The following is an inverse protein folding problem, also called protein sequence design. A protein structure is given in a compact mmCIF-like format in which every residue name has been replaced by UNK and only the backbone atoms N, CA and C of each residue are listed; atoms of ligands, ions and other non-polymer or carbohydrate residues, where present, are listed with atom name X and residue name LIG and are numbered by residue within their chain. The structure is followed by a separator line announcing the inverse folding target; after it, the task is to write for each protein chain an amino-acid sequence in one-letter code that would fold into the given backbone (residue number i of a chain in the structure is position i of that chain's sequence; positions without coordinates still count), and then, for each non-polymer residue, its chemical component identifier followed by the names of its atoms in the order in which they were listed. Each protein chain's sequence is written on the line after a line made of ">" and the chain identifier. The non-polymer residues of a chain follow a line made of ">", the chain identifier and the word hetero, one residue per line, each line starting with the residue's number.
data_IF_686839903066
#
_entry.id   IF_686839903066
#
_cell.length_a   1.000
_cell.length_b   1.000
_cell.length_c   1.000
_cell.angle_alpha   90.00
_cell.angle_beta   90.00
_cell.angle_gamma   90.00
#
_symmetry.space_group_name_H-M   'P 1'
#
loop_
_entity.id
_entity.type
_entity.pdbx_description
1 polymer ?
#
# COMPACT_ATOMS: atom_id res chain seq x y z
N UNK A 1 -13.79 -10.41 -19.83
CA UNK A 1 -14.22 -10.81 -18.62
C UNK A 1 -13.93 -9.56 -17.66
N UNK A 2 -14.39 -9.39 -16.39
CA UNK A 2 -13.53 -8.14 -15.67
C UNK A 2 -12.72 -8.60 -14.86
N UNK A 3 -12.04 -7.74 -14.93
CA UNK A 3 -10.43 -7.96 -14.10
C UNK A 3 -10.81 -7.97 -12.84
N UNK A 4 -10.01 -9.18 -11.54
CA UNK A 4 -10.17 -8.87 -10.35
C UNK A 4 -8.81 -8.09 -9.62
N UNK A 5 -8.70 -6.99 -8.75
CA UNK A 5 -7.83 -6.55 -7.99
C UNK A 5 -7.39 -6.82 -7.07
N UNK A 6 -6.44 -7.86 -6.63
CA UNK A 6 -5.92 -8.27 -5.28
C UNK A 6 -4.78 -7.09 -4.60
N UNK A 7 -4.70 -7.13 -3.32
CA UNK A 7 -3.94 -6.29 -2.52
C UNK A 7 -3.55 -6.95 -1.69
N UNK A 8 -1.78 -6.79 -1.74
CA UNK A 8 -1.06 -7.65 -0.66
C UNK A 8 -0.07 -6.42 0.06
N UNK A 9 0.06 -6.71 1.30
CA UNK A 9 0.30 -5.37 1.53
C UNK A 9 1.84 -6.31 2.08
N UNK A 10 2.79 -5.59 2.08
CA UNK A 10 4.63 -6.01 2.27
C UNK A 10 5.37 -4.61 3.39
N UNK A 11 5.58 -4.88 4.29
CA UNK A 11 5.97 -3.73 5.50
C UNK A 11 5.25 -2.32 5.08
N UNK A 12 5.83 -1.44 4.11
CA UNK A 12 6.12 -0.11 3.91
C UNK A 12 5.50 0.04 2.58
N UNK A 13 4.85 -1.58 1.51
CA UNK A 13 4.84 -1.07 0.55
C UNK A 13 3.07 -1.66 0.00
N UNK A 14 2.63 -1.35 -0.49
CA UNK A 14 1.27 -2.34 -1.06
C UNK A 14 1.72 -2.42 -2.48
N UNK A 15 0.84 -3.63 -2.94
CA UNK A 15 1.45 -4.70 -4.14
C UNK A 15 -0.14 -4.56 -4.41
N UNK A 16 -0.49 -3.90 -5.60
CA UNK A 16 -1.61 -4.49 -6.13
C UNK A 16 -1.26 -5.26 -7.10
N UNK A 17 -2.07 -6.43 -7.47
CA UNK A 17 -1.77 -7.13 -8.36
C UNK A 17 -3.45 -7.44 -9.62
N UNK A 18 -3.45 -7.35 -10.77
CA UNK A 18 -4.47 -7.09 -11.94
C UNK A 18 -4.87 -8.35 -12.59
N UNK A 19 -5.44 -9.15 -11.74
CA UNK A 19 -5.60 -10.89 -11.96
C UNK A 19 -6.50 -10.85 -13.55
N UNK A 20 -6.37 -12.02 -14.19
CA UNK A 20 -7.94 -11.63 -15.78
C UNK A 20 -7.69 -13.27 -15.93
N UNK A 21 -8.50 -13.37 -16.31
CA UNK A 21 -8.63 -15.02 -17.53
C UNK A 21 -9.23 -14.76 -18.60
N UNK A 22 -7.79 -15.25 -19.67
CA UNK A 22 -7.05 -15.73 -19.71
C UNK A 22 -5.96 -15.21 -19.02
N UNK A 23 -4.95 -15.78 -18.26
CA UNK A 23 -3.68 -15.20 -18.24
C UNK A 23 -2.87 -15.15 -19.21
N UNK A 24 -1.61 -14.20 -19.40
CA UNK A 24 -0.66 -14.62 -20.47
C UNK A 24 0.24 -15.59 -20.01
N UNK A 25 0.02 -16.33 -20.95
CA UNK A 25 0.87 -17.42 -21.49
C UNK A 25 2.16 -17.00 -22.03
N UNK A 26 3.27 -17.51 -21.56
CA UNK A 26 4.67 -17.10 -21.94
C UNK A 26 4.82 -16.76 -24.13
N UNK A 27 3.53 -17.86 -24.24
CA UNK A 27 2.76 -17.66 -25.91
C UNK A 27 2.17 -16.83 -26.19
N UNK A 28 2.89 -15.63 -26.97
CA UNK A 28 2.44 -14.61 -27.84
C UNK A 28 0.74 -14.75 -28.00
N UNK A 29 0.14 -13.85 -26.91
CA UNK A 29 -0.89 -13.20 -26.87
C UNK A 29 -0.60 -11.88 -27.59
N UNK A 30 -1.51 -11.07 -28.18
CA UNK A 30 -2.03 -9.57 -28.43
C UNK A 30 -1.42 -8.86 -27.06
N UNK A 31 -0.09 -7.96 -27.44
CA UNK A 31 -0.21 -6.64 -26.34
C UNK A 31 -1.22 -6.59 -25.06
N UNK A 32 -1.08 -7.26 -24.18
CA UNK A 32 -1.85 -6.78 -23.13
C UNK A 32 -1.36 -5.43 -22.09
N UNK A 33 -2.15 -4.48 -22.02
CA UNK A 33 -1.49 -3.16 -21.39
C UNK A 33 -2.82 -3.26 -20.25
N UNK A 34 -2.06 -2.63 -19.03
CA UNK A 34 -2.42 -3.03 -18.16
C UNK A 34 -2.43 -0.97 -17.47
N UNK A 35 -3.78 -0.66 -17.45
CA UNK A 35 -3.89 0.98 -16.58
C UNK A 35 -4.31 0.71 -15.31
N UNK A 36 -3.43 1.67 -14.30
CA UNK A 36 -3.90 1.87 -13.10
C UNK A 36 -4.78 3.09 -12.46
N UNK A 37 -5.31 3.05 -11.86
CA UNK A 37 -6.23 4.21 -11.55
C UNK A 37 -6.15 4.27 -9.63
N UNK A 38 -6.31 5.62 -9.83
CA UNK A 38 -6.19 5.97 -8.32
C UNK A 38 -6.87 7.09 -8.13
N UNK A 39 -8.34 7.14 -7.43
CA UNK A 39 -9.09 7.89 -7.40
C UNK A 39 -9.55 8.51 -8.52
N UNK A 40 -9.86 7.56 -9.21
CA UNK A 40 -10.38 7.55 -10.83
C UNK A 40 -8.86 8.17 -11.82
N UNK A 41 -8.05 8.59 -11.38
CA UNK A 41 -7.35 9.31 -12.49
C UNK A 41 -6.04 8.29 -12.59
N UNK A 42 -5.67 8.11 -13.54
CA UNK A 42 -4.72 7.48 -14.22
C UNK A 42 -3.68 7.54 -13.94
N UNK A 43 -2.61 6.50 -13.34
CA UNK A 43 -0.94 7.05 -12.53
C UNK A 43 -0.57 6.04 -13.15
N UNK A 44 -0.52 4.78 -14.00
CA UNK A 44 0.37 4.27 -14.47
C UNK A 44 -0.21 3.17 -15.74
N UNK A 45 0.23 3.22 -16.96
CA UNK A 45 -0.16 2.50 -18.13
C UNK A 45 1.42 1.91 -18.57
N UNK A 46 1.35 0.38 -18.30
CA UNK A 46 2.25 -0.24 -18.29
C UNK A 46 1.97 -1.72 -18.35
N UNK A 47 2.96 -2.84 -19.15
CA UNK A 47 2.85 -4.31 -19.56
C UNK A 47 2.85 -5.14 -17.96
N UNK A 48 2.85 -4.46 -16.57
CA UNK A 48 3.09 -4.88 -15.61
C UNK A 48 1.98 -5.49 -15.30
N UNK A 49 1.84 -6.73 -14.73
CA UNK A 49 0.14 -6.89 -13.95
C UNK A 49 0.36 -6.73 -12.51
N UNK A 50 1.12 -6.21 -12.03
CA UNK A 50 1.57 -5.53 -10.40
C UNK A 50 2.16 -4.10 -10.33
N UNK A 51 1.81 -3.60 -9.38
CA UNK A 51 2.06 -2.21 -9.50
C UNK A 51 2.27 -2.54 -7.67
N UNK A 52 3.61 -1.75 -7.63
CA UNK A 52 4.07 -1.57 -6.17
C UNK A 52 3.50 -0.09 -5.65
N UNK A 53 3.07 0.16 -4.48
CA UNK A 53 3.35 1.49 -4.18
C UNK A 53 3.63 2.26 -2.38
N UNK A 54 3.89 2.90 -1.98
CA UNK A 54 3.80 2.80 -0.34
C UNK A 54 2.66 3.09 0.22
N UNK A 55 2.37 2.62 1.23
CA UNK A 55 1.53 2.62 2.35
C UNK A 55 0.93 3.79 2.04
N UNK A 56 1.60 5.25 2.66
CA UNK A 56 1.18 6.38 2.39
C UNK A 56 0.27 7.20 1.13
N UNK A 57 1.35 6.47 0.22
CA UNK A 57 0.45 7.29 -1.40
C UNK A 57 -0.92 6.77 -1.65
N UNK A 58 -1.09 5.93 -0.95
CA UNK A 58 -2.41 4.79 -1.37
C UNK A 58 -3.70 4.88 -0.01
N UNK A 59 -2.99 5.18 0.72
CA UNK A 59 -4.02 5.20 2.19
C UNK A 59 -5.22 5.75 1.80
N UNK A 60 -6.58 5.07 2.42
CA UNK A 60 -7.71 5.73 1.80
C UNK A 60 -7.83 6.35 0.46
N UNK A 61 -7.21 5.59 -0.58
CA UNK A 61 -7.74 5.82 -1.80
C UNK A 61 -8.13 4.43 -2.72
N UNK A 62 -9.30 5.36 -3.35
CA UNK A 62 -9.77 3.61 -4.04
C UNK A 62 -8.94 3.65 -5.39
N UNK A 63 -8.46 2.73 -5.50
CA UNK A 63 -7.88 1.91 -7.05
C UNK A 63 -8.07 1.20 -7.88
N UNK A 64 -7.81 0.92 -8.77
CA UNK A 64 -8.50 0.08 -10.04
C UNK A 64 -7.59 -0.21 -10.72
N UNK A 65 -8.03 -0.95 -11.76
CA UNK A 65 -6.76 -1.54 -12.60
C UNK A 65 -7.72 -1.77 -13.96
N UNK A 66 -7.42 -1.33 -15.37
CA UNK A 66 -7.95 -1.53 -16.74
C UNK A 66 -7.16 -2.27 -17.34
N UNK A 67 -7.22 -3.61 -17.85
CA UNK A 67 -6.72 -4.70 -18.38
C UNK A 67 -7.46 -4.88 -20.17
N UNK A 68 -6.76 -4.51 -21.35
CA UNK A 68 -7.28 -4.14 -22.56
C UNK A 68 -6.25 -4.69 -23.59
N UNK A 69 -6.43 -5.30 -24.50
CA UNK A 69 -5.52 -5.11 -25.98
C UNK A 69 -6.02 -4.20 -26.88
N UNK A 70 -5.76 -4.89 -28.32
CA UNK A 70 -6.43 -3.75 -29.16
C UNK A 70 -7.37 -3.34 -29.80
N UNK A 71 -8.39 -4.62 -29.47
CA UNK A 71 -9.89 -4.61 -29.91
C UNK A 71 -10.88 -4.04 -28.25
N UNK A 72 -9.86 -4.52 -27.02
CA UNK A 72 -11.26 -4.08 -25.89
C UNK A 72 -11.06 -4.05 -24.40
N UNK A 73 -10.99 -3.41 -23.85
CA UNK A 73 -10.34 -3.37 -21.85
C UNK A 73 -11.73 -3.23 -21.59
N UNK A 74 -11.75 -3.85 -19.88
CA UNK A 74 -12.41 -4.18 -19.03
C UNK A 74 -11.45 -3.62 -17.47
N UNK A 75 -12.60 -3.06 -17.13
CA UNK A 75 -12.15 -2.12 -15.45
C UNK A 75 -12.23 -3.17 -14.24
N UNK A 76 -11.62 -3.43 -13.07
CA UNK A 76 -11.80 -3.82 -12.60
C UNK A 76 -13.06 -2.80 -11.76
N UNK A 77 -13.67 -3.54 -10.52
CA UNK A 77 -14.24 -3.13 -9.21
C UNK A 77 -12.99 -1.84 -8.18
N UNK A 78 -12.92 -0.76 -7.90
CA UNK A 78 -12.44 -0.14 -7.07
C UNK A 78 -12.31 -0.21 -5.63
N UNK A 79 -10.80 -1.00 -4.87
CA UNK A 79 -10.61 -1.17 -3.61
C UNK A 79 -9.70 -0.24 -3.30
N UNK A 80 -10.30 -0.11 -2.03
CA UNK A 80 -8.98 0.42 -0.61
C UNK A 80 -8.52 -0.54 0.05
N UNK A 81 -7.35 -0.20 0.31
CA UNK A 81 -6.49 -1.18 1.48
C UNK A 81 -6.33 -0.90 3.06
N UNK A 82 -6.03 -1.60 3.42
CA UNK A 82 -6.18 -1.57 5.25
C UNK A 82 -4.92 -1.68 5.34
N UNK A 83 -3.69 -1.25 4.53
CA UNK A 83 -2.21 -1.97 5.13
C UNK A 83 -1.80 -0.66 6.24
N UNK A 84 -0.88 -1.12 6.64
CA UNK A 84 -0.91 -0.26 8.45
C UNK A 84 1.05 -0.39 7.95
N UNK A 85 1.26 1.04 8.15
CA UNK A 85 2.70 1.13 8.10
C UNK A 85 3.51 0.18 9.79
N UNK A 86 4.55 -0.44 9.45
CA UNK A 86 5.44 -0.31 11.02
C UNK A 86 5.70 0.67 11.54
N UNK A 87 5.72 0.38 12.68
CA UNK A 87 6.00 1.18 13.71
C UNK A 87 7.77 1.01 13.89
N UNK A 88 8.36 1.89 14.06
CA UNK A 88 10.06 2.05 13.91
C UNK A 88 10.15 2.15 15.83
N UNK A 89 11.01 1.58 16.20
CA UNK A 89 11.38 1.29 17.46
C UNK A 89 11.89 2.68 17.93
N UNK A 90 10.93 2.91 19.19
CA UNK A 90 11.38 4.31 19.83
C UNK A 90 12.19 4.19 20.81
N UNK A 91 13.02 5.53 20.65
CA UNK A 91 13.87 5.77 21.66
C UNK A 91 13.22 5.70 22.87
N UNK A 92 14.64 6.32 24.34
CA UNK A 92 13.85 6.55 25.34
C UNK A 92 15.28 7.50 26.15
N UNK A 93 14.56 8.78 26.82
CA UNK A 93 15.34 9.72 27.25
C UNK A 93 14.40 9.85 28.82
N UNK A 94 15.88 10.17 29.92
CA UNK A 94 15.13 10.22 31.06
C UNK A 94 16.04 11.29 31.48
N UNK A 95 15.39 12.80 31.82
CA UNK A 95 16.10 14.03 32.84
C UNK A 95 15.51 13.93 34.28
N UNK A 96 16.24 14.21 35.18
CA UNK A 96 15.91 14.90 36.55
C UNK A 96 15.49 16.35 36.88
N UNK A 97 14.80 16.23 37.19
CA UNK A 97 14.04 17.87 37.69
C UNK A 97 13.78 18.04 38.74
N UNK A 98 14.15 18.66 40.06
CA UNK A 98 13.57 19.32 41.29
C UNK A 98 13.10 17.44 41.98
N UNK A 99 14.16 16.64 41.69
CA UNK A 99 13.65 15.19 42.34
C UNK A 99 12.59 14.42 42.21
N UNK A 100 11.99 15.22 40.47
CA UNK A 100 11.30 14.17 39.68
C UNK A 100 12.11 13.86 38.43
N UNK A 101 11.55 12.71 38.20
CA UNK A 101 12.18 11.85 36.88
C UNK A 101 11.33 11.70 35.68
N UNK A 102 11.84 12.54 34.56
CA UNK A 102 10.57 12.90 33.53
C UNK A 102 11.33 11.84 31.99
N UNK A 103 10.75 10.60 31.81
CA UNK A 103 10.99 9.98 30.97
C UNK A 103 10.47 10.69 29.09
N UNK A 104 10.41 10.37 28.34
CA UNK A 104 10.29 11.19 27.26
C UNK A 104 10.76 9.65 26.32
N UNK A 105 9.09 9.43 25.51
CA UNK A 105 9.49 8.58 24.48
C UNK A 105 9.67 9.58 22.96
N UNK A 106 10.68 8.81 22.77
CA UNK A 106 11.73 9.93 21.44
C UNK A 106 11.04 8.77 19.89
N UNK A 107 10.15 8.92 19.07
CA UNK A 107 9.42 8.30 18.18
C UNK A 107 9.04 9.37 17.16
N UNK A 108 10.49 10.03 16.45
CA UNK A 108 10.34 10.85 15.42
C UNK A 108 10.14 9.68 14.01
N UNK A 109 9.07 10.22 13.29
CA UNK A 109 8.89 9.13 11.89
C UNK A 109 8.32 8.43 12.45
N UNK A 110 7.24 8.13 13.07
CA UNK A 110 6.54 7.19 13.53
C UNK A 110 4.90 7.50 12.29
N UNK A 111 4.84 6.29 11.93
CA UNK A 111 2.94 6.32 11.50
C UNK A 111 1.93 7.62 12.34
N UNK A 112 1.25 7.95 11.14
CA UNK A 112 -0.33 9.22 11.96
C UNK A 112 -1.03 8.20 12.86
N UNK A 113 -0.90 7.04 12.83
CA UNK A 113 -1.82 5.73 13.76
C UNK A 113 -1.16 5.67 14.90
N UNK A 114 0.19 5.49 15.04
CA UNK A 114 1.31 5.08 16.22
C UNK A 114 0.46 5.42 17.59
N UNK A 115 0.13 4.59 18.75
CA UNK A 115 -0.01 4.77 19.64
C UNK A 115 1.10 4.05 20.97
N UNK A 116 1.45 5.45 21.96
CA UNK A 116 2.28 5.33 22.81
C UNK A 116 1.93 4.27 23.75
N UNK A 117 2.18 3.68 24.82
CA UNK A 117 2.06 3.06 26.20
C UNK A 117 3.19 3.10 26.80
N UNK A 118 3.10 3.23 28.22
CA UNK A 118 4.23 3.23 29.31
C UNK A 118 3.69 1.97 30.10
N UNK A 119 4.73 1.02 30.26
CA UNK A 119 4.43 0.20 30.99
C UNK A 119 5.80 -0.19 32.14
N UNK A 120 5.79 -0.08 33.22
CA UNK A 120 6.55 -0.50 34.36
C UNK A 120 6.29 -2.50 34.45
N UNK A 121 7.59 -2.62 34.48
CA UNK A 121 8.13 -4.29 34.75
C UNK A 121 7.54 -4.20 36.33
N UNK A 122 6.85 -5.32 36.78
CA UNK A 122 6.89 -5.38 38.03
C UNK A 122 7.83 -5.89 38.59
#
# INVERSE_FOLDING_TARGET
>A
MKPTLNITCQASEVVFTCSHNPQPDDRKYDTINYKWFQNDSMISNRTEISMKRKVAETKNLPVSCEVGNKVSSARSDSLTHTCIEPVKKPGINGTCKDSELILTCLAAQQPDDAQYKWLRLP
#
